data_IF_508714928320
#
_entry.id   IF_508714928320
#
_cell.length_a   1.000
_cell.length_b   1.000
_cell.length_c   1.000
_cell.angle_alpha   90.00
_cell.angle_beta   90.00
_cell.angle_gamma   90.00
#
_symmetry.space_group_name_H-M   'P 1'
#
loop_
_entity.id
_entity.type
_entity.pdbx_description
1 polymer ?
#
# COMPACT_ATOMS: atom_id res chain seq x y z
N UNK A 1 -3.60 0.85 -22.16
CA UNK A 1 -2.24 0.87 -21.31
C UNK A 1 -1.88 2.52 -20.92
N UNK A 2 -2.34 3.38 -21.04
CA UNK A 2 -1.46 4.94 -21.57
C UNK A 2 -2.02 6.04 -20.73
N UNK A 3 -3.56 5.74 -20.03
CA UNK A 3 -3.83 6.61 -18.54
C UNK A 3 -3.17 6.62 -17.83
N UNK A 4 -1.98 6.51 -17.20
CA UNK A 4 -1.10 6.23 -16.06
C UNK A 4 0.27 6.83 -16.00
N UNK A 5 0.26 7.63 -17.52
CA UNK A 5 1.69 8.59 -17.96
C UNK A 5 1.55 9.87 -17.15
N UNK A 6 1.99 10.25 -16.25
CA UNK A 6 2.31 12.02 -16.06
C UNK A 6 1.30 11.69 -14.73
N UNK A 7 -0.02 11.23 -14.37
CA UNK A 7 -0.54 11.46 -13.42
C UNK A 7 0.08 10.90 -11.60
N UNK A 8 -0.47 11.39 -11.07
CA UNK A 8 0.02 10.95 -9.28
C UNK A 8 -0.86 9.94 -9.09
N UNK A 9 -0.51 8.86 -8.18
CA UNK A 9 -0.96 8.21 -7.52
C UNK A 9 -0.58 7.93 -6.24
N UNK A 10 -1.68 7.02 -5.66
CA UNK A 10 -1.51 6.73 -4.32
C UNK A 10 -1.94 4.89 -4.27
N UNK A 11 -1.37 4.82 -3.01
CA UNK A 11 -1.44 3.24 -2.68
C UNK A 11 -1.79 2.56 -1.55
N UNK A 12 -3.36 2.23 -1.48
CA UNK A 12 -3.79 1.37 0.20
C UNK A 12 -3.43 0.12 -0.02
N UNK A 13 -2.65 -0.66 0.97
CA UNK A 13 -2.38 -1.83 1.05
C UNK A 13 -3.08 -2.32 2.28
N UNK A 14 -3.91 -3.19 2.28
CA UNK A 14 -4.54 -4.22 3.27
C UNK A 14 -3.53 -5.11 3.66
N UNK A 15 -2.78 -4.96 4.80
CA UNK A 15 -1.58 -6.14 5.26
C UNK A 15 -2.41 -7.03 6.73
N UNK A 16 -3.33 -6.30 7.20
CA UNK A 16 -4.16 -7.42 8.07
C UNK A 16 -3.80 -8.40 7.84
N UNK A 17 -3.52 -10.17 8.71
CA UNK A 17 -3.35 -11.23 8.79
C UNK A 17 -2.21 -11.34 8.08
N UNK A 18 -1.74 -10.57 7.35
CA UNK A 18 -0.49 -10.79 6.87
C UNK A 18 0.66 -10.96 7.21
N UNK A 19 1.24 -12.32 7.50
CA UNK A 19 2.85 -12.82 7.97
C UNK A 19 3.75 -13.06 7.10
N UNK A 20 4.88 -12.80 7.30
CA UNK A 20 5.82 -12.83 6.64
C UNK A 20 7.13 -14.12 7.20
N UNK A 21 7.04 -15.00 6.63
CA UNK A 21 7.97 -16.41 7.44
C UNK A 21 9.24 -15.77 7.43
N UNK A 22 10.03 -15.55 8.41
CA UNK A 22 11.40 -15.17 8.10
C UNK A 22 12.68 -15.31 7.23
N UNK A 23 12.09 -17.15 6.64
CA UNK A 23 12.68 -17.69 5.44
C UNK A 23 13.15 -16.77 4.06
N UNK A 24 11.20 -16.23 4.50
CA UNK A 24 11.24 -15.22 2.84
C UNK A 24 11.21 -13.86 2.77
N UNK A 25 11.16 -13.26 3.95
CA UNK A 25 11.94 -11.62 4.64
C UNK A 25 13.90 -12.04 4.01
N UNK A 26 14.60 -12.78 3.76
CA UNK A 26 15.96 -12.89 3.93
C UNK A 26 16.00 -13.45 2.40
N UNK A 27 15.70 -14.13 1.62
CA UNK A 27 15.53 -14.90 0.53
C UNK A 27 16.52 -13.92 -0.57
N UNK A 28 17.46 -14.44 -1.26
CA UNK A 28 18.08 -13.76 -2.13
C UNK A 28 17.46 -13.94 -3.73
N UNK A 29 16.19 -14.31 -3.67
CA UNK A 29 15.39 -14.36 -4.77
C UNK A 29 14.81 -12.86 -5.07
N UNK A 30 14.31 -12.06 -4.21
CA UNK A 30 14.02 -10.68 -4.51
C UNK A 30 14.92 -10.26 -4.92
N UNK A 31 14.90 -10.81 -6.05
CA UNK A 31 15.61 -10.22 -7.37
C UNK A 31 15.13 -8.72 -7.53
N UNK A 32 16.50 -7.56 -8.07
CA UNK A 32 16.04 -6.46 -8.23
C UNK A 32 14.62 -5.93 -9.08
N UNK A 33 13.57 -5.79 -8.11
CA UNK A 33 12.53 -5.02 -8.74
C UNK A 33 12.71 -4.18 -8.91
N UNK A 34 13.15 -3.47 -9.57
CA UNK A 34 12.72 -1.70 -10.22
C UNK A 34 11.19 -1.68 -10.55
N UNK A 35 10.11 -1.38 -9.32
CA UNK A 35 9.32 -0.60 -9.05
C UNK A 35 9.30 1.38 -9.59
N UNK A 36 8.65 1.46 -11.35
CA UNK A 36 8.30 2.72 -11.43
C UNK A 36 7.64 3.16 -10.90
N UNK A 37 8.09 3.86 -9.30
CA UNK A 37 7.17 5.01 -8.47
C UNK A 37 7.22 5.97 -8.56
N UNK A 38 7.85 6.77 -9.84
CA UNK A 38 8.49 8.15 -9.87
C UNK A 38 7.11 8.93 -10.16
N UNK A 39 5.69 8.69 -10.09
CA UNK A 39 4.48 9.32 -10.17
C UNK A 39 4.10 9.18 -8.79
N UNK A 40 4.27 7.53 -8.27
CA UNK A 40 3.80 7.55 -6.51
C UNK A 40 4.15 8.64 -5.71
N UNK A 41 2.94 8.96 -4.81
CA UNK A 41 3.15 10.10 -3.76
C UNK A 41 2.48 9.57 -2.58
N UNK A 42 2.29 8.68 -2.50
CA UNK A 42 0.96 8.30 -1.28
C UNK A 42 1.59 6.88 -1.21
N UNK A 43 1.55 6.18 0.21
CA UNK A 43 1.11 4.56 0.66
C UNK A 43 0.74 4.64 1.78
N UNK A 44 -0.71 4.11 2.07
CA UNK A 44 -1.29 4.16 3.10
C UNK A 44 -1.22 2.18 3.20
N UNK A 45 -1.02 1.85 4.46
CA UNK A 45 -0.95 0.46 4.84
C UNK A 45 -1.42 0.36 6.05
N UNK A 46 -2.81 -0.34 6.05
CA UNK A 46 -3.92 -0.80 7.25
C UNK A 46 -2.83 -2.22 7.58
N UNK A 47 -2.79 -2.03 8.73
CA UNK A 47 -1.72 -3.16 9.42
C UNK A 47 -2.21 -3.59 11.04
N UNK A 48 -2.36 -4.87 11.65
CA UNK A 48 -2.50 -5.36 12.82
C UNK A 48 -1.40 -4.85 14.08
N UNK A 49 -0.28 -4.35 13.51
CA UNK A 49 0.72 -4.13 14.56
C UNK A 49 1.76 -3.01 13.45
N UNK A 50 2.44 -1.61 14.31
CA UNK A 50 2.88 -0.61 13.49
C UNK A 50 4.12 -1.51 13.03
N UNK A 51 4.75 -2.32 13.50
CA UNK A 51 6.08 -3.30 13.14
C UNK A 51 5.82 -3.95 11.86
N UNK A 52 4.80 -4.41 11.15
CA UNK A 52 4.25 -4.91 10.21
C UNK A 52 4.62 -4.07 8.96
N UNK A 53 5.56 -4.93 8.06
CA UNK A 53 6.27 -4.55 7.03
C UNK A 53 7.61 -3.82 7.01
N UNK A 54 8.22 -4.08 8.16
CA UNK A 54 9.41 -3.51 8.60
C UNK A 54 10.00 -4.35 7.12
N UNK A 55 10.41 -5.22 7.36
CA UNK A 55 11.37 -6.24 5.60
C UNK A 55 10.87 -5.88 4.74
N UNK A 56 9.78 -4.92 4.30
CA UNK A 56 9.42 -4.24 3.24
C UNK A 56 10.18 -2.92 2.58
N UNK A 57 10.73 -2.25 3.97
CA UNK A 57 11.23 -1.14 3.81
C UNK A 57 12.22 -0.58 2.92
N UNK A 58 13.39 -1.49 3.04
CA UNK A 58 14.25 -1.15 1.37
C UNK A 58 14.01 -1.35 0.30
N UNK A 59 12.86 -1.96 0.28
CA UNK A 59 12.84 -1.37 -1.37
C UNK A 59 12.07 0.02 -1.28
N UNK A 60 11.68 0.67 -0.71
CA UNK A 60 11.43 1.98 -0.61
C UNK A 60 12.73 3.37 -0.57
N UNK A 61 13.49 2.86 -0.41
CA UNK A 61 15.07 3.70 -0.04
C UNK A 61 15.05 4.30 -1.30
N UNK A 62 14.97 3.73 -2.71
CA UNK A 62 14.94 4.46 -4.13
C UNK A 62 14.26 5.38 -4.53
N UNK A 63 13.05 5.05 -4.22
CA UNK A 63 11.71 5.50 -4.67
C UNK A 63 11.55 7.10 -3.46
N UNK A 64 12.01 7.01 -2.46
CA UNK A 64 11.59 8.46 -1.81
C UNK A 64 10.24 8.27 -0.66
N UNK A 65 9.30 7.55 -0.91
CA UNK A 65 8.45 7.47 -0.62
C UNK A 65 8.34 6.34 0.76
N UNK A 66 7.95 6.84 1.71
CA UNK A 66 7.55 6.03 2.93
C UNK A 66 6.26 6.08 3.40
N UNK A 67 5.75 4.71 3.34
CA UNK A 67 4.62 3.87 3.61
C UNK A 67 4.02 4.90 4.98
N UNK A 68 2.74 5.17 4.78
CA UNK A 68 1.99 5.31 6.01
C UNK A 68 1.53 4.46 6.78
N UNK A 69 1.15 4.08 8.08
CA UNK A 69 0.69 2.49 8.71
C UNK A 69 -0.37 3.26 9.75
N UNK A 70 -1.55 2.36 9.73
CA UNK A 70 -2.78 2.70 10.02
C UNK A 70 -3.54 1.26 10.70
N UNK A 71 -3.50 1.51 11.99
CA UNK A 71 -4.54 0.29 12.66
C UNK A 71 -5.79 0.31 12.63
N UNK A 72 -6.44 1.93 12.01
CA UNK A 72 -7.42 1.89 12.13
C UNK A 72 -7.51 1.58 10.37
N UNK A 73 -8.65 1.51 9.45
CA UNK A 73 -8.74 1.50 8.00
C UNK A 73 -9.17 2.83 7.71
N UNK A 74 -9.87 3.51 9.05
CA UNK A 74 -10.70 5.13 8.32
C UNK A 74 -9.95 5.76 8.45
N UNK A 75 -8.38 6.03 9.37
CA UNK A 75 -7.64 6.86 8.99
C UNK A 75 -6.91 6.51 8.16
N UNK A 76 -6.54 5.54 7.35
CA UNK A 76 -6.06 5.04 5.92
C UNK A 76 -6.82 5.82 4.76
N UNK A 77 -7.97 5.78 5.15
CA UNK A 77 -8.86 6.17 4.15
C UNK A 77 -8.93 8.09 3.93
N UNK A 78 -8.99 8.31 5.28
CA UNK A 78 -8.91 10.05 5.52
C UNK A 78 -7.43 10.45 4.68
N UNK A 79 -6.33 9.59 5.06
CA UNK A 79 -4.97 10.05 4.63
C UNK A 79 -5.50 10.20 2.99
N UNK A 80 -5.49 9.46 2.47
CA UNK A 80 -5.86 9.34 1.32
C UNK A 80 -7.10 10.63 0.62
N UNK A 81 -8.02 10.44 1.19
CA UNK A 81 -8.83 11.86 0.88
C UNK A 81 -8.65 13.05 0.87
N UNK A 82 -7.61 13.60 2.36
CA UNK A 82 -7.31 14.27 2.32
C UNK A 82 -6.29 14.91 1.36
N UNK A 83 -5.32 14.12 0.96
CA UNK A 83 -4.26 13.86 -0.18
C UNK A 83 -5.11 14.08 -1.88
N UNK A 84 -6.72 14.34 -1.85
CA UNK A 84 -7.12 14.06 -3.00
C UNK A 84 -7.35 13.11 -3.75
N UNK A 85 -6.74 11.36 -3.37
CA UNK A 85 -6.71 10.42 -3.95
C UNK A 85 -8.46 9.51 -4.63
N UNK A 86 -9.00 10.17 -2.57
CA UNK A 86 -10.33 9.65 -3.31
C UNK A 86 -11.22 10.92 -3.39
N UNK A 87 -12.64 10.73 -3.49
CA UNK A 87 -13.56 11.48 -3.88
C UNK A 87 -14.61 11.34 -1.80
N UNK A 88 -14.29 10.59 -1.81
CA UNK A 88 -15.28 9.45 -0.63
C UNK A 88 -15.07 8.11 -0.01
N UNK A 89 -15.58 8.21 1.50
CA UNK A 89 -15.36 6.62 2.29
C UNK A 89 -16.01 5.64 1.08
N UNK A 90 -17.21 6.08 0.57
CA UNK A 90 -17.94 5.03 0.03
C UNK A 90 -17.46 4.62 -1.40
N UNK A 91 -15.93 5.42 -1.89
CA UNK A 91 -15.33 4.45 -3.39
C UNK A 91 -14.92 3.63 -2.83
N UNK A 92 -14.14 3.17 -1.41
CA UNK A 92 -13.26 2.26 -0.93
C UNK A 92 -14.10 1.19 -0.13
N UNK A 93 -15.63 1.34 0.10
CA UNK A 93 -16.40 -0.04 0.87
C UNK A 93 -17.20 -0.63 -0.58
N UNK A 94 -17.69 0.14 -1.73
CA UNK A 94 -17.83 -0.11 -3.05
C UNK A 94 -16.45 -1.18 -3.87
N UNK A 95 -15.40 -0.60 -3.74
CA UNK A 95 -14.52 -1.48 -3.57
C UNK A 95 -14.14 -2.89 -2.99
N UNK A 96 -14.47 -2.84 -1.76
CA UNK A 96 -14.38 -3.93 -0.98
C UNK A 96 -15.14 -4.49 -1.11
N UNK A 97 -17.20 -4.40 -1.40
CA UNK A 97 -18.14 -5.09 -1.67
C UNK A 97 -17.78 -5.75 -2.81
N UNK A 98 -17.06 -5.40 -4.09
CA UNK A 98 -16.65 -6.11 -4.89
C UNK A 98 -15.41 -7.90 -5.23
N UNK A 99 -15.10 -7.50 -3.86
CA UNK A 99 -13.99 -8.43 -3.80
C UNK A 99 -14.86 -9.88 -3.14
N UNK A 100 -14.44 -10.64 -4.40
CA UNK A 100 -15.29 -12.55 -4.01
C UNK A 100 -14.97 -12.82 -2.67
N UNK A 101 -15.98 -12.88 -2.17
CA UNK A 101 -15.25 -13.48 -0.74
C UNK A 101 -15.22 -14.86 -0.73
N UNK A 102 -13.63 -14.91 -0.95
CA UNK A 102 -12.96 -16.17 -0.77
C UNK A 102 -12.76 -17.00 0.41
N UNK A 103 -13.48 -18.03 0.04
CA UNK A 103 -14.55 -19.05 1.14
C UNK A 103 -12.91 -19.83 1.73
#
# INVERSE_FOLDING_TARGET
MQSMRGNTWAVLVDMRGWLVPKSVSTSPLKSDVTLDRRNQKLECWIVDELSQGDALMPYFTQSGIVPERFMDPQEAYSCLQNAGYISSLDTIQALRSLEPHSK
#
